data_IF_086842405284
#
_entry.id   IF_086842405284
#
_cell.length_a   1.000
_cell.length_b   1.000
_cell.length_c   1.000
_cell.angle_alpha   90.00
_cell.angle_beta   90.00
_cell.angle_gamma   90.00
#
_symmetry.space_group_name_H-M   'P 1'
#
loop_
_entity.id
_entity.type
_entity.pdbx_description
1 polymer ?
#
# COMPACT_ATOMS: atom_id res chain seq x y z
N UNK A 1 22.57 28.72 -1.34
CA UNK A 1 22.03 27.73 -1.14
C UNK A 1 22.02 27.14 0.02
N UNK A 2 21.00 27.01 0.76
CA UNK A 2 20.87 25.94 1.94
C UNK A 2 21.26 24.40 1.82
N UNK A 3 22.07 23.73 2.30
CA UNK A 3 22.58 22.66 2.61
C UNK A 3 22.27 22.15 3.80
N UNK A 4 21.83 20.93 3.93
CA UNK A 4 21.17 20.47 5.45
C UNK A 4 22.57 19.27 5.76
N UNK A 5 22.74 19.09 6.97
CA UNK A 5 23.65 18.29 7.59
C UNK A 5 23.72 17.23 7.36
N UNK A 6 22.84 16.59 6.16
CA UNK A 6 23.35 15.64 5.57
C UNK A 6 24.30 16.06 3.87
N UNK A 7 24.26 16.91 3.60
CA UNK A 7 24.54 17.77 2.49
C UNK A 7 24.04 17.69 1.16
N UNK A 8 22.09 17.57 1.60
CA UNK A 8 21.16 17.61 0.30
C UNK A 8 21.07 18.91 0.61
N UNK A 9 20.93 19.42 -0.71
CA UNK A 9 19.50 20.79 -1.00
C UNK A 9 18.79 20.02 -0.53
N UNK A 10 17.46 21.24 -0.37
CA UNK A 10 16.23 21.08 -0.26
C UNK A 10 15.42 20.23 -1.50
N UNK A 11 15.64 20.64 -2.53
CA UNK A 11 15.24 19.77 -4.26
C UNK A 11 16.08 18.14 -3.78
N UNK A 12 17.63 18.16 -3.45
CA UNK A 12 18.02 16.94 -3.40
C UNK A 12 17.18 15.61 -2.14
N UNK A 13 16.96 16.68 -1.18
CA UNK A 13 15.81 15.75 0.00
C UNK A 13 14.84 15.50 -0.74
N UNK A 14 14.16 16.11 -1.16
CA UNK A 14 12.73 15.77 -1.41
C UNK A 14 13.01 14.65 -2.83
N UNK A 15 13.45 14.86 -3.55
CA UNK A 15 13.93 13.86 -4.90
C UNK A 15 14.35 12.53 -4.21
N UNK A 16 15.28 12.48 -3.27
CA UNK A 16 16.06 11.39 -2.51
C UNK A 16 15.10 10.67 -1.69
N UNK A 17 14.62 11.01 -0.93
CA UNK A 17 13.54 10.82 -0.03
C UNK A 17 12.32 9.86 -0.74
N UNK A 18 11.59 10.30 -1.66
CA UNK A 18 10.72 10.29 -2.46
C UNK A 18 10.23 8.39 -2.05
N UNK A 19 11.39 7.32 -2.50
CA UNK A 19 10.83 6.14 -2.15
C UNK A 19 11.26 5.42 -0.97
N UNK A 20 11.67 6.64 0.36
CA UNK A 20 11.68 6.29 1.78
C UNK A 20 10.15 6.09 2.22
N UNK A 21 9.32 7.27 1.93
CA UNK A 21 8.16 7.20 1.96
C UNK A 21 7.27 5.94 1.65
N UNK A 22 7.67 4.90 1.02
CA UNK A 22 7.16 3.98 0.78
C UNK A 22 7.56 2.54 1.42
N UNK A 23 8.79 2.72 1.91
CA UNK A 23 9.50 1.73 3.02
C UNK A 23 9.39 1.95 4.18
N UNK A 24 9.17 1.04 4.91
CA UNK A 24 8.69 1.07 6.14
C UNK A 24 10.18 1.64 7.12
N UNK A 25 10.31 1.75 8.38
CA UNK A 25 11.17 2.26 9.07
C UNK A 25 12.54 1.41 9.65
N UNK A 26 12.11 0.43 9.46
CA UNK A 26 13.22 -1.33 9.94
C UNK A 26 13.33 -1.41 8.63
N UNK A 27 13.13 -0.73 7.56
CA UNK A 27 14.41 -1.31 5.93
C UNK A 27 14.86 -0.39 5.73
N UNK A 28 14.87 0.98 6.73
CA UNK A 28 15.91 2.20 6.92
C UNK A 28 17.38 1.67 6.71
N UNK A 29 18.20 1.67 6.30
CA UNK A 29 19.56 2.02 6.14
C UNK A 29 19.86 3.27 6.99
N UNK A 30 20.81 3.35 7.76
CA UNK A 30 21.27 4.55 9.09
C UNK A 30 21.21 5.91 8.03
N UNK A 31 22.09 5.99 6.82
CA UNK A 31 22.06 6.95 6.13
C UNK A 31 20.38 7.85 5.48
N UNK A 32 19.37 6.78 5.29
CA UNK A 32 18.69 7.13 4.98
C UNK A 32 17.61 7.57 6.29
N UNK A 33 17.51 6.92 7.36
CA UNK A 33 17.12 7.61 8.90
C UNK A 33 17.83 9.00 9.26
N UNK A 34 18.58 8.68 8.73
CA UNK A 34 19.24 10.65 9.29
C UNK A 34 18.67 11.29 8.33
N UNK A 35 18.48 11.00 6.57
CA UNK A 35 17.71 12.11 5.42
C UNK A 35 16.38 12.11 6.37
N UNK A 36 15.45 11.17 6.40
CA UNK A 36 14.29 11.11 6.98
C UNK A 36 13.70 12.09 8.43
N UNK A 37 14.82 11.66 8.91
CA UNK A 37 14.82 12.84 10.27
C UNK A 37 14.71 14.63 10.19
N UNK A 38 15.73 14.90 9.00
CA UNK A 38 15.39 15.97 8.05
C UNK A 38 14.62 16.12 7.29
N UNK A 39 14.04 15.02 6.43
CA UNK A 39 12.51 15.85 5.89
C UNK A 39 11.63 15.91 6.67
N UNK A 40 11.71 15.25 7.71
CA UNK A 40 10.45 15.04 8.67
C UNK A 40 10.07 16.30 9.70
N UNK A 41 11.76 16.81 10.03
CA UNK A 41 11.95 18.34 10.76
C UNK A 41 11.21 19.23 9.74
N UNK A 42 11.62 19.49 8.33
CA UNK A 42 11.61 19.99 7.22
C UNK A 42 9.67 20.19 7.10
N UNK A 43 9.47 19.02 7.21
CA UNK A 43 7.75 18.74 6.34
C UNK A 43 6.88 18.18 7.49
N UNK A 44 6.67 18.42 8.65
CA UNK A 44 5.59 17.73 10.12
C UNK A 44 4.98 17.11 9.17
N UNK A 45 4.16 17.48 8.19
CA UNK A 45 2.90 17.10 7.35
C UNK A 45 3.46 15.63 6.45
N UNK A 46 4.19 15.47 5.82
CA UNK A 46 4.77 14.11 4.86
C UNK A 46 5.01 13.02 6.43
N UNK A 47 6.05 13.66 7.67
CA UNK A 47 5.36 12.67 9.02
C UNK A 47 3.83 11.96 9.52
N UNK A 48 2.85 13.24 9.48
CA UNK A 48 1.52 12.49 9.50
C UNK A 48 1.65 11.62 8.74
N UNK A 49 1.69 11.95 7.45
CA UNK A 49 0.94 11.00 6.21
C UNK A 49 1.96 9.75 6.04
N UNK A 50 2.67 9.53 6.38
CA UNK A 50 3.64 8.40 6.48
C UNK A 50 3.11 7.49 7.84
N UNK A 51 3.12 8.11 9.14
CA UNK A 51 2.65 7.85 9.89
C UNK A 51 0.94 6.95 9.57
N UNK A 52 0.33 7.75 9.14
CA UNK A 52 -1.19 7.39 8.79
C UNK A 52 -0.74 5.71 7.68
N UNK A 53 0.02 6.10 7.01
CA UNK A 53 0.24 5.01 5.79
C UNK A 53 0.48 3.87 6.49
N UNK A 54 1.76 4.24 7.21
CA UNK A 54 2.77 2.50 7.89
C UNK A 54 1.65 2.29 9.21
N UNK A 55 1.13 2.75 10.15
CA UNK A 55 0.05 2.43 10.68
C UNK A 55 -0.91 1.64 10.25
N UNK A 56 -1.64 1.93 9.29
CA UNK A 56 -2.58 1.34 8.83
C UNK A 56 -2.04 -0.20 8.40
N UNK A 57 -0.74 0.07 7.25
CA UNK A 57 0.70 -1.42 6.90
C UNK A 57 0.41 -2.38 8.29
N UNK A 58 0.57 -1.41 9.42
CA UNK A 58 1.13 -2.62 10.15
C UNK A 58 -0.24 -3.12 10.92
N UNK A 59 -1.99 -2.49 10.85
CA UNK A 59 -2.87 -3.18 11.12
C UNK A 59 -3.13 -4.40 10.40
N UNK A 60 -2.77 -4.63 9.11
CA UNK A 60 -2.76 -5.49 8.07
C UNK A 60 -1.90 -6.55 8.50
N UNK A 61 -0.66 -6.01 8.55
CA UNK A 61 0.11 -7.21 8.80
C UNK A 61 0.60 -8.23 9.98
N UNK A 62 -0.50 -7.60 11.17
CA UNK A 62 -0.73 -7.94 12.30
C UNK A 62 -1.43 -9.76 12.25
N UNK A 63 -1.25 -10.49 12.71
CA UNK A 63 -2.22 -11.74 13.22
C UNK A 63 -2.70 -11.37 14.36
N UNK A 64 -4.09 -10.95 14.21
CA UNK A 64 -5.42 -10.46 15.33
C UNK A 64 -7.07 -11.00 14.78
N UNK A 65 -7.41 -11.37 15.05
CA UNK A 65 -9.00 -11.42 15.03
C UNK A 65 -9.68 -10.25 14.74
N UNK A 66 -10.39 -10.64 13.72
CA UNK A 66 -11.34 -9.72 13.53
C UNK A 66 -12.00 -8.55 14.39
N UNK A 67 -12.27 -8.74 15.00
CA UNK A 67 -12.66 -7.99 16.71
C UNK A 67 -11.65 -7.00 16.71
N UNK A 68 -10.71 -7.43 16.87
CA UNK A 68 -9.06 -6.52 17.32
C UNK A 68 -8.78 -5.70 15.91
N UNK A 69 -8.66 -6.07 14.58
CA UNK A 69 -8.71 -5.25 13.43
C UNK A 69 -9.69 -4.18 13.64
N UNK A 70 -11.15 -4.78 14.00
CA UNK A 70 -12.37 -3.60 13.46
C UNK A 70 -11.88 -2.19 15.14
N UNK A 71 -11.61 -2.68 16.12
CA UNK A 71 -10.78 -1.69 17.37
C UNK A 71 -9.98 -0.93 16.61
N UNK A 72 -9.23 -1.82 16.01
CA UNK A 72 -7.41 -0.52 15.26
C UNK A 72 -8.09 0.01 14.17
N UNK A 73 -8.54 -0.01 13.72
CA UNK A 73 -9.23 0.51 12.04
C UNK A 73 -10.19 1.41 12.91
N UNK A 74 -11.16 1.32 13.86
CA UNK A 74 -11.77 2.50 14.48
C UNK A 74 -10.90 3.88 15.00
N UNK A 75 -9.60 3.28 16.06
CA UNK A 75 -8.49 4.30 16.35
C UNK A 75 -7.74 4.77 15.10
N UNK A 76 -7.56 4.00 14.59
CA UNK A 76 -6.83 4.83 13.08
C UNK A 76 -8.34 5.63 11.81
N UNK A 77 -9.26 5.79 12.20
CA UNK A 77 -9.80 6.37 11.44
C UNK A 77 -9.98 7.77 12.14
N UNK A 78 -9.88 7.47 13.69
CA UNK A 78 -10.09 8.94 14.30
C UNK A 78 -8.62 9.60 14.03
N UNK A 79 -7.90 9.10 13.83
CA UNK A 79 -6.54 9.87 13.73
C UNK A 79 -6.36 9.89 12.12
N UNK A 80 -6.96 9.57 10.71
CA UNK A 80 -7.57 10.23 9.88
C UNK A 80 -8.26 11.93 9.84
N UNK A 81 -9.42 11.33 10.79
CA UNK A 81 -10.26 12.26 10.92
C UNK A 81 -9.43 14.02 11.51
N UNK A 82 -8.46 13.64 12.62
CA UNK A 82 -7.85 14.52 13.69
C UNK A 82 -6.47 14.93 12.12
N UNK A 83 -6.08 14.18 11.73
CA UNK A 83 -5.30 14.68 10.48
C UNK A 83 -5.52 15.34 9.77
N UNK A 84 -6.99 15.74 9.15
CA UNK A 84 -7.39 16.90 8.59
C UNK A 84 -6.99 16.85 7.05
N UNK A 85 -6.48 14.94 6.28
CA UNK A 85 -6.10 15.53 4.98
C UNK A 85 -7.05 14.63 4.10
N UNK A 86 -7.74 15.25 3.11
CA UNK A 86 -8.77 15.08 2.35
C UNK A 86 -8.23 13.50 1.49
N UNK A 87 -7.75 13.25 1.20
CA UNK A 87 -7.06 11.81 0.84
C UNK A 87 -7.18 10.74 1.51
N UNK A 88 -6.73 11.09 2.72
CA UNK A 88 -6.70 9.87 4.26
C UNK A 88 -8.43 10.11 4.34
N UNK A 89 -9.39 10.81 4.52
CA UNK A 89 -10.65 10.98 4.46
C UNK A 89 -11.55 10.13 3.00
N UNK A 90 -11.19 10.19 2.09
CA UNK A 90 -11.43 9.57 0.96
C UNK A 90 -11.25 7.89 1.03
N UNK A 91 -10.04 7.85 1.19
CA UNK A 91 -9.42 6.07 1.87
C UNK A 91 -10.12 5.52 2.94
N UNK A 92 -10.72 6.23 3.88
CA UNK A 92 -11.72 5.57 5.33
C UNK A 92 -12.83 5.70 4.82
N UNK A 93 -13.73 6.57 4.16
CA UNK A 93 -14.65 6.61 3.36
C UNK A 93 -14.56 5.47 2.87
N UNK A 94 -14.07 5.12 1.79
CA UNK A 94 -13.89 3.73 0.66
C UNK A 94 -13.87 2.60 1.86
N UNK A 95 -12.90 2.76 2.87
CA UNK A 95 -13.28 0.92 4.11
C UNK A 95 -14.30 1.43 4.90
N UNK A 96 -14.64 2.32 4.92
CA UNK A 96 -16.04 2.38 5.60
C UNK A 96 -16.97 1.65 4.86
N UNK A 97 -17.32 1.98 3.37
CA UNK A 97 -17.78 1.35 2.34
C UNK A 97 -18.04 -0.12 1.83
N UNK A 98 -16.70 -0.76 2.46
CA UNK A 98 -16.53 -1.99 2.17
C UNK A 98 -16.17 -2.98 3.23
N UNK A 99 -16.87 -2.07 4.52
CA UNK A 99 -15.88 -2.93 5.55
C UNK A 99 -15.78 -4.16 6.18
N UNK A 100 -17.53 -4.71 6.14
CA UNK A 100 -16.94 -6.43 6.00
C UNK A 100 -16.18 -7.04 5.26
N UNK A 101 -16.62 -6.69 3.45
CA UNK A 101 -15.03 -7.61 3.03
C UNK A 101 -13.69 -7.48 3.65
N UNK A 102 -13.66 -6.18 4.04
CA UNK A 102 -12.48 -5.97 4.72
C UNK A 102 -12.06 -6.75 6.02
N UNK A 103 -12.58 -6.74 6.53
CA UNK A 103 -12.80 -7.18 7.66
C UNK A 103 -12.34 -8.65 7.91
N UNK A 104 -13.24 -9.23 6.92
CA UNK A 104 -12.71 -10.99 6.24
C UNK A 104 -11.40 -11.23 6.26
N UNK A 105 -10.39 -10.35 5.74
CA UNK A 105 -8.96 -10.39 6.02
C UNK A 105 -8.78 -11.10 6.57
N UNK A 106 -9.11 -10.74 7.61
CA UNK A 106 -8.92 -10.80 9.27
C UNK A 106 -9.08 -12.41 10.11
N UNK A 107 -9.69 -13.00 9.17
CA UNK A 107 -10.21 -14.52 9.45
C UNK A 107 -9.56 -15.40 8.36
N UNK A 108 -9.46 -15.35 7.06
CA UNK A 108 -8.64 -16.37 6.51
C UNK A 108 -7.77 -15.68 5.53
N UNK A 109 -7.23 -14.17 5.87
CA UNK A 109 -5.83 -13.88 5.40
C UNK A 109 -6.03 -13.58 3.73
N UNK A 110 -6.99 -14.55 3.08
CA UNK A 110 -7.04 -14.43 1.91
C UNK A 110 -7.32 -13.16 1.01
N UNK A 111 -6.37 -12.74 0.15
CA UNK A 111 -6.65 -11.89 -0.65
C UNK A 111 -7.13 -12.66 -2.37
N UNK A 112 -7.91 -11.45 -3.14
CA UNK A 112 -7.78 -11.97 -4.55
C UNK A 112 -6.97 -11.88 -5.30
N UNK A 113 -5.67 -11.59 -4.97
CA UNK A 113 -4.31 -10.88 -5.76
C UNK A 113 -4.66 -11.99 -6.22
N UNK A 114 -4.08 -13.57 -6.39
CA UNK A 114 -3.91 -14.64 -6.80
C UNK A 114 -4.80 -14.82 -8.06
N UNK A 115 -6.35 -14.58 -7.92
CA UNK A 115 -7.08 -14.63 -9.06
C UNK A 115 -7.15 -13.56 -9.76
N UNK A 116 -6.56 -12.19 -9.64
CA UNK A 116 -6.16 -10.84 -10.08
C UNK A 116 -4.93 -11.19 -11.09
N UNK A 117 -3.96 -12.03 -10.59
CA UNK A 117 -2.84 -12.08 -11.20
C UNK A 117 -3.20 -13.10 -12.20
N UNK A 118 -3.84 -14.34 -11.89
CA UNK A 118 -4.39 -14.94 -13.24
C UNK A 118 -4.80 -14.44 -14.34
N UNK A 119 -6.34 -13.46 -13.89
CA UNK A 119 -6.67 -12.73 -14.61
C UNK A 119 -6.01 -11.79 -15.76
N UNK A 120 -4.92 -11.15 -15.45
CA UNK A 120 -4.02 -10.67 -16.00
C UNK A 120 -3.07 -11.35 -17.15
N UNK A 121 -2.95 -12.56 -16.33
CA UNK A 121 -1.83 -13.74 -17.31
C UNK A 121 -3.08 -14.25 -18.49
N UNK A 122 -4.41 -14.12 -18.17
CA UNK A 122 -5.19 -14.72 -19.26
C UNK A 122 -5.47 -13.42 -20.23
N UNK A 123 -5.62 -12.45 -19.60
CA UNK A 123 -5.86 -11.26 -20.45
C UNK A 123 -4.81 -11.36 -21.60
N UNK A 124 -3.50 -11.09 -20.55
CA UNK A 124 -1.69 -10.85 -21.66
C UNK A 124 -2.07 -12.08 -22.65
N UNK A 125 -1.95 -13.41 -22.47
CA UNK A 125 -2.29 -14.52 -23.40
C UNK A 125 -3.12 -14.40 -23.85
N UNK A 126 -4.67 -14.25 -23.93
CA UNK A 126 -5.43 -13.45 -24.89
C UNK A 126 -4.88 -12.39 -26.11
N UNK A 127 -4.53 -11.42 -25.72
CA UNK A 127 -3.89 -10.19 -26.36
C UNK A 127 -2.64 -10.76 -27.48
N UNK A 128 -2.35 -11.37 -27.30
CA UNK A 128 -0.91 -12.36 -27.90
C UNK A 128 -1.55 -12.93 -29.04
N UNK A 129 -2.78 -13.87 -28.76
CA UNK A 129 -3.33 -14.48 -29.42
C UNK A 129 -4.45 -14.13 -30.47
N UNK A 130 -4.72 -12.24 -30.67
CA UNK A 130 -5.37 -11.52 -31.30
C UNK A 130 -6.93 -11.60 -30.85
N UNK A 131 -7.06 -12.19 -29.68
CA UNK A 131 -8.58 -12.53 -29.41
C UNK A 131 -8.38 -14.46 -29.34
N UNK A 132 -10.03 -14.88 -29.35
CA UNK A 132 -10.25 -15.86 -29.10
C UNK A 132 -10.98 -16.85 -29.79
N UNK A 133 -10.24 -17.59 -31.03
CA UNK A 133 -11.53 -18.00 -32.17
C UNK A 133 -12.19 -19.50 -31.57
N UNK A 134 -11.32 -20.15 -31.32
CA UNK A 134 -11.59 -21.70 -30.54
C UNK A 134 -11.54 -21.51 -28.95
N UNK A 135 -12.99 -21.71 -28.48
CA UNK A 135 -12.76 -21.32 -27.05
C UNK A 135 -12.35 -22.60 -26.22
N UNK A 136 -12.36 -23.91 -27.08
CA UNK A 136 -12.17 -25.09 -26.13
C UNK A 136 -10.47 -25.77 -26.28
N UNK A 137 -9.73 -25.22 -27.40
CA UNK A 137 -8.48 -24.82 -27.53
C UNK A 137 -8.03 -24.18 -27.09
N UNK A 138 -8.22 -22.47 -26.80
CA UNK A 138 -7.85 -21.87 -25.54
C UNK A 138 -7.70 -22.56 -23.95
N UNK A 139 -9.29 -23.19 -23.43
CA UNK A 139 -8.73 -23.55 -22.41
C UNK A 139 -8.07 -24.32 -22.50
N UNK A 140 -7.76 -25.46 -23.39
CA UNK A 140 -6.97 -26.48 -23.01
C UNK A 140 -5.56 -25.42 -23.00
N UNK A 141 -5.38 -24.65 -23.86
CA UNK A 141 -4.21 -24.02 -23.89
C UNK A 141 -3.75 -23.33 -22.55
N UNK A 142 -4.82 -22.69 -21.46
CA UNK A 142 -4.75 -22.14 -20.55
C UNK A 142 -4.57 -23.18 -19.56
N UNK A 143 -4.95 -24.29 -19.57
CA UNK A 143 -4.56 -25.12 -18.07
C UNK A 143 -3.11 -26.07 -18.18
N UNK A 144 -2.96 -25.90 -19.85
CA UNK A 144 -0.85 -26.62 -20.14
C UNK A 144 0.09 -25.40 -20.02
N UNK A 145 -0.35 -24.05 -19.40
CA UNK A 145 0.75 -23.42 -19.45
C UNK A 145 0.52 -22.67 -18.11
N UNK A 146 -0.37 -22.41 -17.48
CA UNK A 146 -0.52 -22.54 -16.48
C UNK A 146 -1.44 -22.94 -15.04
N UNK A 147 -1.91 -23.93 -15.21
CA UNK A 147 -2.17 -24.54 -14.12
C UNK A 147 -1.09 -25.99 -13.93
#
# INVERSE_FOLDING_TARGET
IHIFENGDTRKQLLARSRYLLYKSREKWTENQSKRVKILFREYPDLEKIYHLSDSLRKIYNQNITKSVAMLKLAHWFKDVEESGFKSFSTLKNTIINHYNDILNYFEARSTNAAAESFNAKIKNFRLQLRGVKDRTFFLFRLTKLFA
#
